data_IF_084697520876
#
_entry.id   IF_084697520876
#
_cell.length_a   1.000
_cell.length_b   1.000
_cell.length_c   1.000
_cell.angle_alpha   90.00
_cell.angle_beta   90.00
_cell.angle_gamma   90.00
#
_symmetry.space_group_name_H-M   'P 1'
#
loop_
_entity.id
_entity.type
_entity.pdbx_description
1 polymer ?
#
# COMPACT_ATOMS: atom_id res chain seq x y z
N UNK A 1 -2.36 -28.92 12.57
CA UNK A 1 -3.00 -29.57 11.18
C UNK A 1 -2.51 -28.52 10.39
N UNK A 2 -1.98 -29.17 9.43
CA UNK A 2 -1.07 -28.66 8.35
C UNK A 2 -1.91 -28.29 7.35
N UNK A 3 -3.06 -27.36 7.20
CA UNK A 3 -3.43 -26.96 5.95
C UNK A 3 -2.10 -26.20 5.07
N UNK A 4 -2.02 -27.08 4.14
CA UNK A 4 -1.01 -26.48 3.10
C UNK A 4 -1.84 -25.31 2.55
N UNK A 5 -1.44 -24.33 2.59
CA UNK A 5 -2.21 -22.71 1.89
C UNK A 5 -1.85 -22.99 0.65
N UNK A 6 -2.46 -23.59 -0.58
CA UNK A 6 -2.83 -24.04 -1.62
C UNK A 6 -3.08 -22.32 -2.45
N UNK A 7 -1.73 -21.83 -2.87
CA UNK A 7 -2.19 -20.33 -3.65
C UNK A 7 -3.38 -20.44 -4.29
N UNK A 8 -3.85 -19.15 -4.50
CA UNK A 8 -5.01 -19.19 -5.29
C UNK A 8 -4.24 -18.83 -6.96
N UNK A 9 -4.61 -19.54 -7.67
CA UNK A 9 -4.29 -19.48 -9.35
C UNK A 9 -5.21 -18.72 -9.72
N UNK A 10 -4.44 -17.48 -10.18
CA UNK A 10 -4.83 -16.08 -10.88
C UNK A 10 -4.53 -15.95 -12.27
N UNK A 11 -5.48 -15.45 -13.37
CA UNK A 11 -4.76 -14.41 -14.21
C UNK A 11 -4.65 -13.10 -13.78
N UNK A 12 -3.53 -12.58 -14.20
CA UNK A 12 -3.49 -11.60 -14.33
C UNK A 12 -3.39 -10.21 -15.49
N UNK A 13 -4.43 -9.23 -15.43
CA UNK A 13 -4.81 -8.21 -17.04
C UNK A 13 -3.78 -6.99 -16.14
N UNK A 14 -3.27 -6.45 -17.00
CA UNK A 14 -1.90 -5.11 -16.80
C UNK A 14 -1.51 -4.30 -17.75
N UNK A 15 -1.13 -3.08 -17.53
CA UNK A 15 -0.52 -2.39 -18.86
C UNK A 15 0.56 -3.18 -19.36
N UNK A 16 0.84 -2.78 -20.28
CA UNK A 16 2.17 -3.20 -21.41
C UNK A 16 3.91 -2.65 -20.67
N UNK A 17 3.55 -1.86 -20.29
CA UNK A 17 4.71 -1.10 -19.44
C UNK A 17 5.24 -1.55 -18.42
N UNK A 18 6.86 -1.81 -18.37
CA UNK A 18 7.59 -2.56 -17.38
C UNK A 18 7.01 -2.30 -15.71
N UNK A 19 7.33 -0.98 -15.58
CA UNK A 19 6.46 -0.50 -13.91
C UNK A 19 5.47 -1.16 -13.80
N UNK A 20 4.54 -0.96 -14.32
CA UNK A 20 2.83 -1.46 -13.75
C UNK A 20 2.52 -2.96 -13.98
N UNK A 21 3.19 -3.46 -15.46
CA UNK A 21 3.24 -4.80 -15.06
C UNK A 21 3.72 -5.53 -13.79
N UNK A 22 5.04 -5.06 -13.51
CA UNK A 22 5.92 -5.72 -12.25
C UNK A 22 4.89 -4.90 -11.33
N UNK A 23 5.10 -3.98 -11.07
CA UNK A 23 4.06 -3.80 -9.76
C UNK A 23 2.77 -5.01 -9.80
N UNK A 24 1.88 -4.66 -10.68
CA UNK A 24 0.77 -5.43 -10.77
C UNK A 24 1.06 -7.67 -10.74
N UNK A 25 2.17 -7.72 -10.78
CA UNK A 25 2.67 -9.45 -10.42
C UNK A 25 2.82 -9.27 -9.04
N UNK A 26 4.07 -8.27 -8.24
CA UNK A 26 4.30 -8.00 -7.24
C UNK A 26 3.00 -8.05 -6.53
N UNK A 27 1.49 -7.30 -6.43
CA UNK A 27 1.06 -7.19 -6.18
C UNK A 27 0.01 -8.55 -5.61
N UNK A 28 -0.22 -9.38 -7.10
CA UNK A 28 -0.85 -10.28 -7.04
C UNK A 28 0.21 -11.73 -6.20
N UNK A 29 1.01 -11.61 -6.34
CA UNK A 29 1.79 -12.51 -5.35
C UNK A 29 1.98 -12.15 -3.83
N UNK A 30 1.80 -10.72 -3.47
CA UNK A 30 1.56 -9.96 -2.30
C UNK A 30 0.50 -10.86 -1.49
N UNK A 31 -0.47 -11.20 -2.37
CA UNK A 31 -2.18 -11.52 -2.30
C UNK A 31 -2.10 -13.18 -1.94
N UNK A 32 -1.29 -13.35 -1.76
CA UNK A 32 -0.93 -14.87 -1.57
C UNK A 32 -1.58 -15.88 -2.91
N UNK A 33 -1.61 -15.46 -4.31
CA UNK A 33 -1.51 -15.87 -5.25
C UNK A 33 -0.83 -16.11 -6.10
N UNK A 34 -1.06 -17.04 -6.79
CA UNK A 34 -0.14 -17.34 -7.46
C UNK A 34 -0.34 -16.92 -9.73
N UNK A 35 0.71 -16.54 -9.90
CA UNK A 35 0.12 -16.20 -11.35
C UNK A 35 0.59 -17.37 -12.66
N UNK A 36 -0.88 -17.36 -13.17
CA UNK A 36 -0.51 -19.30 -14.00
C UNK A 36 -0.53 -18.25 -15.84
N UNK A 37 -1.39 -17.07 -15.80
CA UNK A 37 -1.07 -16.29 -17.05
C UNK A 37 -1.41 -15.06 -16.82
N UNK A 38 -0.03 -13.74 -17.70
CA UNK A 38 -0.39 -13.07 -18.01
C UNK A 38 -0.65 -12.76 -19.39
N UNK A 39 -1.67 -11.50 -19.03
CA UNK A 39 -2.57 -10.73 -20.69
C UNK A 39 -2.23 -9.27 -20.50
N UNK A 40 -1.62 -8.67 -21.40
CA UNK A 40 -1.55 -7.03 -21.01
C UNK A 40 -2.21 -6.20 -22.11
N UNK A 41 -3.00 -5.30 -22.01
CA UNK A 41 -3.38 -4.40 -22.95
C UNK A 41 -3.06 -2.68 -22.76
N UNK A 42 -3.26 -2.02 -23.69
CA UNK A 42 -2.87 -0.79 -23.38
C UNK A 42 -3.75 0.56 -22.32
N UNK A 43 -5.09 -0.13 -22.83
CA UNK A 43 -6.45 0.90 -22.08
C UNK A 43 -7.17 -0.42 -21.07
N UNK A 44 -7.32 0.05 -19.97
CA UNK A 44 -7.95 -0.87 -19.04
C UNK A 44 -9.15 0.02 -18.04
N UNK A 45 -9.82 0.92 -19.28
CA UNK A 45 -11.04 1.40 -18.87
C UNK A 45 -11.91 1.42 -20.17
N UNK A 46 -12.57 0.29 -20.46
CA UNK A 46 -13.53 -0.38 -21.51
C UNK A 46 -15.21 -0.54 -21.01
N UNK A 47 -15.80 0.54 -21.24
CA UNK A 47 -16.92 0.32 -20.67
C UNK A 47 -17.75 -0.95 -19.92
N UNK A 48 -18.07 -2.00 -21.15
CA UNK A 48 -18.39 -2.99 -20.67
C UNK A 48 -17.46 -4.28 -19.98
N UNK A 49 -15.99 -4.23 -19.81
CA UNK A 49 -15.63 -5.34 -19.31
C UNK A 49 -14.63 -5.02 -18.24
N UNK A 50 -13.97 -3.44 -18.24
CA UNK A 50 -12.92 -2.52 -18.04
C UNK A 50 -11.59 -3.30 -19.09
N UNK A 51 -11.53 -3.88 -19.82
CA UNK A 51 -11.00 -4.62 -20.84
C UNK A 51 -11.82 -4.60 -22.19
N UNK A 52 -10.97 -4.38 -23.33
CA UNK A 52 -11.64 -4.63 -24.44
C UNK A 52 -12.27 -6.35 -24.78
N UNK A 53 -13.30 -6.13 -25.28
CA UNK A 53 -13.83 -7.11 -25.87
C UNK A 53 -13.42 -8.46 -26.52
N UNK A 54 -12.56 -7.80 -27.06
CA UNK A 54 -11.86 -9.27 -27.84
C UNK A 54 -10.73 -9.96 -26.74
N UNK A 55 -10.18 -8.77 -26.22
CA UNK A 55 -9.18 -9.46 -24.48
C UNK A 55 -10.17 -9.79 -23.53
N UNK A 56 -11.42 -9.79 -23.48
CA UNK A 56 -12.11 -10.24 -22.17
C UNK A 56 -12.44 -12.01 -22.87
N UNK A 57 -12.39 -12.07 -24.63
CA UNK A 57 -12.98 -13.57 -25.05
C UNK A 57 -11.86 -14.26 -25.33
N UNK A 58 -10.30 -13.70 -25.35
CA UNK A 58 -9.30 -14.15 -25.23
C UNK A 58 -9.17 -14.99 -24.16
N UNK A 59 -9.33 -14.43 -23.13
CA UNK A 59 -9.15 -14.97 -21.67
C UNK A 59 -10.30 -16.01 -21.65
N UNK A 60 -11.28 -15.86 -21.22
CA UNK A 60 -12.59 -16.99 -21.51
C UNK A 60 -12.36 -17.93 -22.23
N UNK A 61 -11.96 -18.41 -23.49
CA UNK A 61 -11.13 -19.07 -24.47
C UNK A 61 -10.03 -20.10 -23.48
N UNK A 62 -9.26 -18.98 -23.29
CA UNK A 62 -7.84 -19.25 -22.47
C UNK A 62 -8.56 -20.23 -20.85
N UNK A 63 -9.45 -19.69 -20.37
CA UNK A 63 -10.17 -19.98 -18.83
C UNK A 63 -10.69 -21.28 -19.49
N UNK A 64 -11.43 -21.61 -20.38
CA UNK A 64 -12.43 -22.99 -21.23
C UNK A 64 -11.31 -23.74 -21.16
N UNK A 65 -10.25 -24.06 -22.12
CA UNK A 65 -9.23 -24.43 -22.30
C UNK A 65 -8.45 -25.00 -21.11
N UNK A 66 -7.47 -24.33 -21.15
CA UNK A 66 -6.87 -24.76 -19.85
C UNK A 66 -7.07 -24.15 -18.05
N UNK A 67 -8.21 -23.77 -17.88
CA UNK A 67 -8.89 -23.32 -16.47
C UNK A 67 -9.03 -24.69 -15.83
N UNK A 68 -9.74 -25.89 -16.20
CA UNK A 68 -9.54 -27.08 -15.90
C UNK A 68 -8.74 -27.62 -15.25
N UNK A 69 -7.56 -27.79 -15.79
CA UNK A 69 -6.33 -28.55 -15.58
C UNK A 69 -5.73 -27.53 -14.57
N UNK A 70 -5.45 -26.16 -15.21
CA UNK A 70 -4.84 -25.04 -13.96
C UNK A 70 -5.38 -24.92 -12.84
N UNK A 71 -6.89 -25.09 -12.92
CA UNK A 71 -7.69 -24.86 -11.59
C UNK A 71 -7.19 -23.21 -11.09
N UNK A 72 -7.74 -22.47 -12.59
CA UNK A 72 -7.90 -20.76 -12.44
C UNK A 72 -8.85 -20.87 -11.43
N UNK A 73 -9.19 -19.78 -10.36
CA UNK A 73 -10.17 -19.55 -9.56
C UNK A 73 -10.58 -17.93 -9.87
N UNK A 74 -9.61 -17.19 -10.36
CA UNK A 74 -9.45 -15.67 -10.01
C UNK A 74 -9.00 -15.01 -11.13
N UNK A 75 -9.36 -14.20 -11.70
CA UNK A 75 -8.94 -13.10 -12.36
C UNK A 75 -8.70 -11.20 -11.75
N UNK A 76 -7.37 -10.93 -11.83
CA UNK A 76 -7.18 -9.68 -11.46
C UNK A 76 -6.98 -8.82 -12.92
N UNK A 77 -7.91 -7.82 -12.47
CA UNK A 77 -7.45 -6.54 -13.84
C UNK A 77 -6.87 -5.57 -13.34
N UNK A 78 -5.27 -4.94 -13.15
CA UNK A 78 -4.68 -3.78 -12.88
C UNK A 78 -5.14 -2.49 -12.85
N UNK A 79 -6.50 -1.83 -12.85
CA UNK A 79 -7.37 -1.37 -12.67
C UNK A 79 -8.34 -0.71 -11.85
N UNK A 80 -8.96 0.17 -11.65
CA UNK A 80 -10.34 0.31 -10.92
C UNK A 80 -11.22 -0.17 -11.78
N UNK A 81 -12.19 -0.81 -11.63
CA UNK A 81 -13.61 -1.55 -12.36
C UNK A 81 -14.65 -1.07 -11.66
N UNK A 82 -15.97 -0.42 -12.35
CA UNK A 82 -16.82 -0.28 -11.84
C UNK A 82 -17.83 -1.97 -11.57
N UNK A 83 -18.68 -1.94 -10.70
CA UNK A 83 -19.50 -3.37 -10.55
C UNK A 83 -20.03 -3.76 -11.79
N UNK A 84 -20.65 -3.05 -12.69
CA UNK A 84 -20.81 -3.61 -13.69
C UNK A 84 -19.97 -4.26 -14.73
N UNK A 85 -18.90 -3.43 -14.76
CA UNK A 85 -17.76 -3.73 -15.76
C UNK A 85 -17.35 -5.31 -15.08
N UNK A 86 -16.97 -5.39 -13.70
CA UNK A 86 -16.83 -6.84 -12.60
C UNK A 86 -17.96 -7.86 -13.03
N UNK A 87 -19.07 -7.76 -12.75
CA UNK A 87 -20.01 -8.27 -12.95
C UNK A 87 -19.94 -9.00 -14.35
N UNK A 88 -20.07 -8.45 -15.67
CA UNK A 88 -19.74 -8.68 -16.93
C UNK A 88 -18.57 -9.56 -17.46
N UNK A 89 -17.42 -9.19 -16.73
CA UNK A 89 -15.94 -9.71 -16.82
C UNK A 89 -16.44 -11.08 -16.22
N UNK A 90 -16.51 -11.49 -14.69
CA UNK A 90 -16.87 -12.40 -14.31
C UNK A 90 -17.46 -13.88 -15.16
N UNK A 91 -18.97 -12.85 -15.39
CA UNK A 91 -20.29 -13.53 -16.05
C UNK A 91 -19.26 -14.42 -17.80
N UNK A 92 -18.53 -13.40 -18.33
CA UNK A 92 -18.12 -13.99 -19.28
C UNK A 92 -16.81 -14.80 -19.25
N UNK A 93 -15.98 -15.02 -18.49
CA UNK A 93 -14.66 -15.67 -18.34
C UNK A 93 -14.99 -17.10 -17.23
N UNK A 94 -16.39 -16.51 -16.62
CA UNK A 94 -16.34 -18.07 -15.61
C UNK A 94 -15.27 -18.44 -14.34
N UNK A 95 -14.88 -17.17 -14.17
CA UNK A 95 -14.20 -16.76 -12.91
C UNK A 95 -14.38 -15.90 -12.44
N UNK A 96 -14.21 -15.33 -10.73
CA UNK A 96 -13.99 -14.50 -10.18
C UNK A 96 -13.61 -13.21 -10.76
N UNK A 97 -13.60 -12.46 -10.86
CA UNK A 97 -13.09 -10.68 -11.38
C UNK A 97 -13.20 -10.28 -10.36
N UNK A 98 -11.54 -9.74 -10.06
CA UNK A 98 -11.12 -8.62 -9.31
C UNK A 98 -10.56 -7.49 -9.91
N UNK A 99 -10.87 -6.09 -9.25
CA UNK A 99 -10.06 -4.86 -9.64
C UNK A 99 -8.49 -5.12 -8.78
N UNK A 100 -7.56 -4.16 -8.74
CA UNK A 100 -6.29 -3.80 -8.34
C UNK A 100 -7.19 -3.17 -6.78
N UNK A 101 -8.29 -2.27 -6.54
CA UNK A 101 -8.44 -2.18 -5.55
C UNK A 101 -9.12 -2.94 -4.28
N UNK A 102 -9.30 -4.06 -5.16
CA UNK A 102 -10.32 -5.36 -3.98
C UNK A 102 -8.75 -6.27 -3.75
N UNK A 103 -7.79 -5.98 -4.90
CA UNK A 103 -6.66 -6.71 -4.79
C UNK A 103 -5.91 -6.31 -3.53
N UNK A 104 -5.76 -4.88 -3.99
CA UNK A 104 -4.75 -4.11 -1.87
C UNK A 104 -5.97 -4.23 -1.11
N UNK A 105 -7.26 -4.49 -1.02
CA UNK A 105 -7.58 -4.57 0.27
C UNK A 105 -7.51 -6.17 0.72
N UNK A 106 -7.45 -7.04 0.60
CA UNK A 106 -7.52 -8.39 0.25
C UNK A 106 -5.71 -8.81 1.04
N UNK A 107 -4.53 -8.09 0.37
CA UNK A 107 -3.41 -8.14 1.16
C UNK A 107 -3.21 -7.24 2.20
N UNK A 108 -4.15 -6.36 2.48
CA UNK A 108 -4.09 -5.45 3.59
C UNK A 108 -4.73 -6.41 5.12
N UNK A 109 -5.84 -7.08 4.58
CA UNK A 109 -6.43 -7.93 5.39
C UNK A 109 -5.73 -8.86 5.68
N UNK A 110 -5.13 -9.73 4.97
CA UNK A 110 -4.26 -10.70 5.38
C UNK A 110 -2.71 -10.26 6.41
N UNK A 111 -2.53 -9.38 6.23
CA UNK A 111 -1.36 -8.70 6.67
C UNK A 111 -1.83 -7.54 8.41
N UNK A 112 -2.88 -7.61 9.24
CA UNK A 112 -3.74 -6.88 9.54
C UNK A 112 -3.22 -7.64 10.72
N UNK A 113 -2.78 -7.03 11.71
CA UNK A 113 -2.43 -7.71 13.11
C UNK A 113 -3.27 -7.21 14.39
N UNK A 114 -3.68 -5.65 14.16
CA UNK A 114 -3.59 -4.97 15.34
C UNK A 114 -5.29 -4.96 15.52
N UNK A 115 -6.13 -4.55 16.42
CA UNK A 115 -7.61 -4.48 15.97
C UNK A 115 -7.54 -2.96 15.28
N UNK A 116 -6.90 -1.61 15.66
CA UNK A 116 -7.13 -0.85 14.67
C UNK A 116 -7.04 -0.53 13.40
N UNK A 117 -5.56 -1.71 12.76
CA UNK A 117 -5.46 -1.99 11.41
C UNK A 117 -6.55 -2.36 10.78
N UNK A 118 -7.60 -3.22 11.45
CA UNK A 118 -8.76 -4.35 11.64
C UNK A 118 -9.62 -3.49 10.74
N UNK A 119 -10.07 -2.55 11.80
CA UNK A 119 -10.99 -1.73 11.80
C UNK A 119 -10.67 -0.23 10.04
N UNK A 120 -9.49 -0.18 9.79
CA UNK A 120 -8.89 1.20 8.91
C UNK A 120 -9.79 0.02 7.89
N UNK A 121 -9.04 -0.88 7.33
CA UNK A 121 -9.37 -1.57 6.74
C UNK A 121 -10.93 -2.17 6.43
N UNK A 122 -11.31 -2.12 7.16
CA UNK A 122 -12.61 -2.76 7.36
C UNK A 122 -13.65 -1.26 6.36
N UNK A 123 -13.50 0.21 7.51
CA UNK A 123 -13.82 1.40 6.64
C UNK A 123 -13.68 1.39 5.31
N UNK A 124 -11.89 1.07 4.92
CA UNK A 124 -11.87 1.26 3.49
C UNK A 124 -12.35 0.54 2.43
N UNK A 125 -13.13 -1.14 2.95
CA UNK A 125 -13.61 -1.98 2.23
C UNK A 125 -15.35 -1.06 2.01
N UNK A 126 -15.97 -0.60 3.45
CA UNK A 126 -17.11 -0.44 3.76
C UNK A 126 -17.27 0.81 2.33
N UNK A 127 -16.06 1.95 2.21
CA UNK A 127 -16.13 3.03 1.26
C UNK A 127 -15.75 2.20 -0.08
N UNK A 128 -15.15 1.48 -0.16
CA UNK A 128 -14.97 0.42 -1.57
C UNK A 128 -16.74 -0.14 -2.06
N UNK A 129 -17.18 -0.95 -1.18
CA UNK A 129 -18.99 -1.46 -0.68
C UNK A 129 -19.57 -0.20 -2.03
N UNK A 130 -20.02 1.19 -1.08
CA UNK A 130 -20.71 1.94 -0.82
C UNK A 130 -21.30 2.52 -2.47
N UNK A 131 -20.45 3.04 -3.54
CA UNK A 131 -20.42 3.30 -4.73
C UNK A 131 -21.44 1.92 -5.49
N UNK A 132 -20.93 0.71 -5.18
CA UNK A 132 -20.83 -0.58 -5.62
C UNK A 132 -22.42 -0.92 -5.59
N UNK A 133 -22.49 -0.86 -4.59
CA UNK A 133 -24.56 -1.04 -4.17
C UNK A 133 -25.11 -0.37 -4.58
N UNK A 134 -24.87 1.37 -4.88
CA UNK A 134 -26.23 2.23 -5.42
C UNK A 134 -25.49 1.54 -7.27
N UNK A 135 -24.55 1.46 -7.69
CA UNK A 135 -24.57 0.97 -8.88
C UNK A 135 -25.65 -0.17 -9.50
N UNK A 136 -25.26 -1.02 -8.34
CA UNK A 136 -26.15 -2.74 -8.27
C UNK A 136 -27.65 -2.28 -8.48
N UNK A 137 -28.29 -1.49 -7.62
CA UNK A 137 -29.86 -0.55 -8.05
C UNK A 137 -29.66 -0.10 -9.35
N UNK A 138 -29.24 0.77 -9.72
CA UNK A 138 -29.76 1.10 -10.97
C UNK A 138 -29.43 0.21 -11.91
N UNK A 139 -28.51 -0.67 -11.96
CA UNK A 139 -28.95 -1.79 -12.88
C UNK A 139 -30.14 -2.68 -13.15
N UNK A 140 -30.49 -3.07 -11.44
CA UNK A 140 -31.57 -3.61 -11.52
C UNK A 140 -32.91 -3.22 -11.71
N UNK A 141 -32.94 -1.48 -11.10
CA UNK A 141 -33.96 -1.13 -11.30
C UNK A 141 -34.15 -0.73 -12.61
N UNK A 142 -33.81 -0.32 -14.26
CA UNK A 142 -33.58 -0.41 -15.08
C UNK A 142 -34.04 -1.32 -16.22
N UNK A 143 -34.20 -2.62 -15.44
CA UNK A 143 -34.63 -3.56 -16.41
C UNK A 143 -35.87 -3.93 -15.67
N UNK A 144 -36.74 -3.46 -14.08
CA UNK A 144 -38.09 -3.52 -14.40
C UNK A 144 -39.07 -2.71 -14.32
N UNK A 145 -39.77 -3.22 -15.15
CA UNK A 145 -41.01 -2.18 -15.67
C UNK A 145 -42.04 -1.25 -14.66
N UNK A 146 -42.31 -0.17 -14.59
CA UNK A 146 -42.87 1.17 -13.97
C UNK A 146 -44.17 0.20 -12.91
N UNK A 147 -44.17 0.66 -12.40
CA UNK A 147 -45.44 0.16 -11.81
C UNK A 147 -45.46 -1.28 -10.77
N UNK A 148 -44.09 -1.70 -10.74
CA UNK A 148 -44.05 -2.72 -9.24
C UNK A 148 -42.56 -2.38 -8.76
N UNK A 149 -43.31 -1.79 -7.54
CA UNK A 149 -42.04 -1.08 -6.11
C UNK A 149 -41.51 -1.95 -6.29
N UNK A 150 -40.22 -2.25 -6.33
CA UNK A 150 -39.34 -3.58 -6.34
C UNK A 150 -38.96 -4.05 -5.58
N UNK A 151 -38.76 -5.09 -4.94
CA UNK A 151 -38.36 -5.64 -3.88
C UNK A 151 -36.44 -5.45 -3.77
N UNK A 152 -36.12 -5.49 -5.19
CA UNK A 152 -35.23 -5.06 -5.36
C UNK A 152 -34.66 -3.85 -4.96
N UNK A 153 -35.24 -2.81 -4.95
CA UNK A 153 -34.76 -1.27 -4.78
C UNK A 153 -34.49 -1.31 -3.02
N UNK A 154 -35.98 -1.80 -2.44
CA UNK A 154 -35.79 -2.24 -0.68
C UNK A 154 -34.70 -2.48 -0.89
N UNK A 155 -34.20 -3.62 -0.91
CA UNK A 155 -33.29 -4.71 -0.49
C UNK A 155 -31.69 -3.56 -0.44
N UNK A 156 -31.52 -2.43 -1.83
CA UNK A 156 -30.59 -2.23 -2.00
C UNK A 156 -30.78 -0.93 -0.90
N UNK A 157 -31.68 -0.12 -0.74
CA UNK A 157 -31.77 0.92 0.16
C UNK A 157 -31.16 0.24 1.79
N UNK A 158 -31.79 -1.27 2.12
CA UNK A 158 -31.30 -1.65 3.52
C UNK A 158 -30.23 -1.91 3.37
N UNK A 159 -29.15 -2.45 2.15
CA UNK A 159 -28.01 -2.78 2.06
C UNK A 159 -26.84 -1.85 2.36
N UNK A 160 -27.17 0.09 1.91
CA UNK A 160 -26.68 0.96 2.02
C UNK A 160 -26.76 1.53 3.04
N UNK A 161 -28.18 1.16 3.48
CA UNK A 161 -28.19 2.19 4.75
C UNK A 161 -27.27 1.29 5.93
N UNK A 162 -27.09 -0.17 6.06
CA UNK A 162 -26.52 -0.89 6.76
C UNK A 162 -25.09 -0.29 6.94
N UNK A 163 -24.20 -0.51 5.69
CA UNK A 163 -23.37 -0.04 5.22
C UNK A 163 -22.95 1.81 5.85
N UNK A 164 -23.64 1.84 5.99
CA UNK A 164 -23.43 3.72 6.64
C UNK A 164 -23.67 3.74 8.09
N UNK A 165 -24.43 2.75 8.73
CA UNK A 165 -24.43 2.46 9.82
C UNK A 165 -23.14 1.73 10.59
N UNK A 166 -22.48 0.85 9.61
CA UNK A 166 -21.08 -0.06 9.95
C UNK A 166 -20.25 1.22 9.95
N UNK A 167 -20.07 1.96 8.68
CA UNK A 167 -18.87 3.22 8.53
C UNK A 167 -18.96 4.00 9.72
N UNK A 168 -19.99 4.54 10.15
CA UNK A 168 -19.99 5.75 11.19
C UNK A 168 -19.96 4.83 12.62
N UNK A 169 -19.92 3.77 13.01
CA UNK A 169 -19.51 3.02 13.94
C UNK A 169 -18.36 2.57 14.15
N UNK A 170 -17.61 2.37 12.63
CA UNK A 170 -16.01 2.08 12.47
C UNK A 170 -15.35 3.28 12.62
N UNK A 171 -16.32 4.43 12.02
CA UNK A 171 -15.10 5.89 12.39
C UNK A 171 -15.32 6.07 13.83
N UNK A 172 -16.37 6.22 14.57
CA UNK A 172 -16.10 6.68 16.20
C UNK A 172 -15.19 5.30 16.62
N UNK A 173 -15.37 3.64 17.06
CA UNK A 173 -14.08 3.26 17.60
C UNK A 173 -12.72 3.42 17.10
N UNK A 174 -12.32 4.14 15.78
CA UNK A 174 -11.11 4.65 15.22
C UNK A 174 -10.77 6.10 16.17
N UNK A 175 -12.04 7.19 15.96
CA UNK A 175 -11.59 8.22 17.06
C UNK A 175 -11.40 8.12 18.64
N UNK A 176 -11.89 7.11 19.03
CA UNK A 176 -11.98 6.30 19.98
C UNK A 176 -10.36 5.92 20.54
N UNK A 177 -10.08 4.55 19.41
CA UNK A 177 -8.62 4.58 19.55
C UNK A 177 -7.39 5.82 19.03
N UNK A 178 -7.90 6.70 18.17
CA UNK A 178 -6.36 8.03 18.26
C UNK A 178 -6.87 8.78 19.70
N UNK A 179 -7.85 8.80 20.34
CA UNK A 179 -7.61 9.27 21.90
C UNK A 179 -6.82 8.77 22.54
N UNK A 180 -6.72 7.32 22.58
CA UNK A 180 -5.68 6.77 22.97
C UNK A 180 -4.44 6.83 23.37
N UNK A 181 -4.33 6.70 21.18
CA UNK A 181 -2.99 7.16 21.27
C UNK A 181 -2.57 8.73 21.62
N UNK A 182 -3.10 9.46 21.38
CA UNK A 182 -2.75 10.54 21.66
C UNK A 182 -2.24 10.92 23.36
N UNK A 183 -3.21 10.54 24.34
CA UNK A 183 -2.58 10.08 25.87
C UNK A 183 -1.73 9.47 25.91
N UNK A 184 -1.14 8.84 25.18
CA UNK A 184 0.17 7.89 25.24
C UNK A 184 1.40 8.46 24.49
N UNK A 185 0.93 9.34 23.34
CA UNK A 185 2.11 10.17 22.44
C UNK A 185 2.45 11.61 23.89
N UNK A 186 1.07 12.31 24.79
CA UNK A 186 1.43 13.52 25.55
C UNK A 186 2.23 12.77 26.62
N UNK A 187 1.80 11.50 27.22
CA UNK A 187 2.93 10.74 28.19
C UNK A 187 4.78 10.97 27.49
N UNK A 188 4.75 10.25 26.00
CA UNK A 188 5.77 10.41 25.53
C UNK A 188 6.35 11.54 24.78
N UNK A 189 6.17 12.79 24.78
CA UNK A 189 6.21 13.86 24.91
C UNK A 189 7.24 13.96 26.22
N UNK A 190 6.23 13.82 27.54
CA UNK A 190 7.17 14.08 28.46
C UNK A 190 8.78 13.83 28.79
N UNK A 191 9.03 12.71 28.00
CA UNK A 191 10.21 12.07 28.27
C UNK A 191 11.47 12.36 27.16
N UNK A 192 10.81 13.55 26.25
CA UNK A 192 11.72 14.60 25.48
C UNK A 192 12.29 13.37 23.99
N UNK A 193 11.61 12.27 24.13
CA UNK A 193 12.37 11.00 22.92
C UNK A 193 12.14 11.24 21.78
N UNK A 194 13.26 12.17 20.80
CA UNK A 194 13.23 12.21 19.29
C UNK A 194 12.63 11.13 18.71
N UNK A 195 11.50 11.11 17.77
CA UNK A 195 10.80 10.12 16.79
C UNK A 195 11.40 9.96 15.37
N UNK A 196 12.14 8.86 14.75
CA UNK A 196 12.10 8.62 13.61
C UNK A 196 11.29 7.96 13.00
N UNK A 197 11.05 8.14 11.69
CA UNK A 197 10.20 7.47 10.92
C UNK A 197 10.62 6.72 9.40
N UNK A 198 10.76 5.68 8.92
CA UNK A 198 11.21 5.42 7.88
C UNK A 198 10.20 5.13 7.30
N UNK A 199 9.77 6.05 5.98
CA UNK A 199 8.90 6.29 5.19
C UNK A 199 9.65 5.50 3.92
N UNK A 200 8.93 5.36 2.85
CA UNK A 200 8.78 5.11 1.24
C UNK A 200 8.36 3.98 0.59
N UNK A 201 8.86 3.71 -0.42
CA UNK A 201 7.99 2.91 -1.52
C UNK A 201 8.34 1.68 -1.12
N UNK A 202 7.13 0.69 -1.14
CA UNK A 202 7.11 -0.52 -1.02
C UNK A 202 8.48 -1.65 -1.76
N UNK A 203 9.07 -2.22 -0.71
CA UNK A 203 10.64 -2.74 -1.15
C UNK A 203 11.73 -1.46 -1.41
N UNK A 204 11.90 -1.29 -0.64
CA UNK A 204 12.80 0.43 -0.92
C UNK A 204 13.62 0.00 0.29
N UNK A 205 13.46 -0.79 1.52
CA UNK A 205 14.17 -1.36 2.45
C UNK A 205 14.03 -0.93 3.49
N UNK A 206 12.96 -0.64 3.97
CA UNK A 206 12.16 0.02 5.52
C UNK A 206 12.69 -1.31 6.53
N UNK A 207 11.62 -1.93 6.16
CA UNK A 207 12.50 -3.36 7.47
C UNK A 207 13.73 -3.91 7.51
N UNK A 208 14.28 -3.90 6.45
CA UNK A 208 15.60 -4.52 6.83
C UNK A 208 16.44 -3.05 7.55
N UNK A 209 16.20 -1.99 6.98
CA UNK A 209 17.18 -1.12 7.61
C UNK A 209 16.43 -0.94 8.75
N UNK A 210 15.71 -1.08 9.64
CA UNK A 210 15.22 -1.19 10.42
C UNK A 210 15.51 -2.25 11.56
N UNK A 211 15.14 -3.42 11.22
CA UNK A 211 16.27 -4.51 11.58
C UNK A 211 17.71 -4.69 11.71
N UNK A 212 18.16 -3.81 11.11
CA UNK A 212 19.70 -3.69 11.53
C UNK A 212 20.07 -2.58 12.15
N UNK A 213 19.29 -1.68 12.16
CA UNK A 213 18.98 -0.36 13.25
C UNK A 213 18.79 -1.37 14.86
N UNK A 214 17.92 -1.66 15.07
CA UNK A 214 17.46 -2.26 15.96
C UNK A 214 18.17 -3.51 16.49
N UNK A 215 18.67 -4.26 15.54
CA UNK A 215 19.20 -5.52 15.87
C UNK A 215 17.90 -6.64 15.83
N UNK A 216 16.92 -6.39 15.81
CA UNK A 216 15.54 -7.35 15.39
C UNK A 216 15.70 -8.14 14.85
N UNK A 217 14.88 -8.82 14.20
CA UNK A 217 15.06 -9.99 12.92
C UNK A 217 12.83 -10.45 12.59
N UNK A 218 12.79 -9.19 12.22
CA UNK A 218 10.88 -9.28 11.70
C UNK A 218 11.89 -9.49 10.32
N UNK A 219 10.33 -10.57 9.52
CA UNK A 219 10.32 -10.95 8.25
C UNK A 219 10.30 -10.23 7.27
N UNK A 220 11.98 -10.02 6.67
CA UNK A 220 11.98 -9.05 5.35
C UNK A 220 11.73 -10.17 3.98
N UNK A 221 10.42 -9.38 3.32
CA UNK A 221 10.15 -10.34 2.83
C UNK A 221 10.31 -9.49 0.98
N UNK A 222 10.73 -9.76 -0.04
CA UNK A 222 10.27 -9.41 -1.84
C UNK A 222 8.17 -8.66 -1.60
N UNK A 223 7.55 -9.41 -0.57
CA UNK A 223 6.69 -9.04 -0.90
C UNK A 223 5.84 -7.45 -0.44
N UNK A 224 4.49 -7.34 -0.77
CA UNK A 224 4.53 -5.71 -1.05
C UNK A 224 3.69 -5.66 0.30
N UNK A 225 3.86 -4.50 1.23
CA UNK A 225 3.28 -4.09 2.31
C UNK A 225 3.69 -5.25 3.70
N UNK A 226 4.79 -5.40 3.63
CA UNK A 226 5.02 -6.26 4.84
C UNK A 226 4.84 -5.67 6.48
N UNK A 227 4.95 -4.36 6.18
CA UNK A 227 4.83 -4.03 7.31
C UNK A 227 3.12 -3.39 7.14
N UNK A 228 2.33 -3.48 7.87
CA UNK A 228 1.20 -2.78 7.63
C UNK A 228 0.11 -2.26 8.94
N UNK A 229 0.95 -2.22 10.25
CA UNK A 229 0.88 -1.78 11.35
C UNK A 229 2.69 -1.18 11.69
N UNK A 230 2.41 -0.06 12.42
CA UNK A 230 3.60 0.88 12.60
C UNK A 230 4.17 -0.01 13.81
N UNK A 231 5.36 -0.23 13.62
CA UNK A 231 6.23 -0.59 15.34
C UNK A 231 7.36 0.70 15.30
N UNK A 232 7.28 0.80 16.84
CA UNK A 232 8.39 1.40 16.88
C UNK A 232 9.52 0.90 18.07
N UNK A 233 10.35 0.94 17.87
CA UNK A 233 11.41 0.76 18.80
C UNK A 233 12.27 2.00 19.43
N UNK A 234 12.78 1.67 20.78
CA UNK A 234 14.01 2.67 21.36
C UNK A 234 15.08 2.26 20.77
N UNK A 235 15.87 3.25 19.69
CA UNK A 235 17.09 3.16 19.00
C UNK A 235 18.15 3.85 20.28
N UNK A 236 18.68 2.85 21.00
CA UNK A 236 20.21 3.37 21.81
C UNK A 236 21.52 3.69 21.19
N UNK A 237 22.22 4.67 21.47
CA UNK A 237 23.34 4.61 20.84
C UNK A 237 24.42 5.01 21.84
N UNK A 238 25.12 3.96 21.78
CA UNK A 238 26.55 3.60 22.64
C UNK A 238 26.90 5.18 22.87
N UNK A 239 27.61 5.79 22.24
CA UNK A 239 28.33 6.89 21.87
C UNK A 239 28.15 8.26 23.23
N UNK A 240 26.80 8.56 23.01
CA UNK A 240 26.33 9.57 23.61
C UNK A 240 25.23 9.59 24.87
N UNK A 241 24.76 8.31 25.12
CA UNK A 241 23.63 7.68 26.24
C UNK A 241 22.60 8.75 25.19
N UNK A 242 22.43 8.74 24.54
CA UNK A 242 21.12 8.94 23.19
C UNK A 242 20.03 8.02 22.86
N UNK A 243 19.10 8.30 23.57
CA UNK A 243 17.78 7.38 23.14
C UNK A 243 16.83 7.93 21.76
N UNK A 244 16.43 7.29 20.91
CA UNK A 244 15.37 7.96 19.80
C UNK A 244 14.30 6.90 19.56
N UNK A 245 13.19 7.37 18.97
CA UNK A 245 12.42 6.19 18.83
C UNK A 245 11.86 6.04 17.18
N UNK A 246 12.39 4.63 16.75
CA UNK A 246 12.59 4.14 15.52
C UNK A 246 11.22 3.83 15.57
N UNK A 247 10.31 3.88 14.08
CA UNK A 247 9.53 3.67 13.52
C UNK A 247 9.50 3.13 12.49
N UNK A 248 9.13 1.83 12.01
CA UNK A 248 8.72 1.15 10.53
C UNK A 248 7.23 1.37 10.22
N UNK A 249 7.30 1.82 8.94
CA UNK A 249 5.66 2.33 8.46
C UNK A 249 5.27 1.52 7.58
N UNK A 250 3.99 1.45 6.74
CA UNK A 250 3.76 1.07 5.48
C UNK A 250 4.04 1.77 4.54
N UNK A 251 4.71 0.87 3.86
CA UNK A 251 5.07 1.05 2.74
C UNK A 251 4.01 1.61 1.56
N UNK A 252 4.53 2.69 0.49
CA UNK A 252 3.63 3.05 -0.51
C UNK A 252 3.83 2.69 -1.73
N UNK A 253 2.51 2.57 -2.38
CA UNK A 253 2.57 2.18 -3.86
C UNK A 253 2.29 3.00 -5.06
N UNK A 254 2.22 2.91 -5.99
CA UNK A 254 1.26 3.99 -7.08
C UNK A 254 -0.06 3.52 -6.64
N UNK A 255 -0.76 4.38 -7.15
CA UNK A 255 -2.15 4.78 -7.58
C UNK A 255 -3.00 4.33 -6.39
N UNK A 256 -2.58 4.77 -5.22
CA UNK A 256 -3.50 4.07 -4.30
C UNK A 256 -4.94 4.84 -4.06
N UNK A 257 -6.17 4.64 -3.80
CA UNK A 257 -6.88 5.54 -3.74
C UNK A 257 -7.17 6.11 -2.67
N UNK A 258 -7.79 7.09 -2.75
CA UNK A 258 -7.56 8.54 -2.01
C UNK A 258 -9.04 7.67 -0.61
N UNK A 259 -9.71 7.23 -0.45
CA UNK A 259 -10.22 6.44 0.53
C UNK A 259 -9.81 5.56 1.00
N UNK A 260 -8.84 4.79 0.55
CA UNK A 260 -7.40 3.84 1.39
C UNK A 260 -6.65 4.78 2.00
N UNK A 261 -6.44 6.09 1.65
CA UNK A 261 -5.63 7.00 2.20
C UNK A 261 -6.23 7.63 3.50
N UNK A 262 -7.39 8.02 3.28
CA UNK A 262 -8.12 8.33 4.56
C UNK A 262 -8.46 7.54 5.50
N UNK A 263 -8.81 6.18 5.03
CA UNK A 263 -8.86 5.22 6.10
C UNK A 263 -8.01 4.76 6.96
N UNK A 264 -6.66 4.84 6.19
CA UNK A 264 -5.27 4.60 7.08
C UNK A 264 -4.70 5.80 7.41
N UNK A 265 -5.07 7.36 7.01
CA UNK A 265 -4.72 8.38 7.55
C UNK A 265 -4.30 8.66 9.33
N UNK A 266 -5.14 8.34 9.54
CA UNK A 266 -4.44 8.28 11.29
C UNK A 266 -3.01 7.38 11.46
N UNK A 267 -3.07 6.65 10.90
CA UNK A 267 -1.86 5.68 11.13
C UNK A 267 -0.37 6.10 10.37
N UNK A 268 -0.88 6.93 9.43
CA UNK A 268 0.19 7.70 8.37
C UNK A 268 0.70 8.87 8.88
N UNK A 269 -0.69 9.88 9.47
CA UNK A 269 -0.15 10.95 10.25
C UNK A 269 0.79 10.40 11.59
N UNK A 270 0.41 9.67 12.13
CA UNK A 270 1.23 8.93 13.68
C UNK A 270 2.85 8.88 12.84
N UNK A 271 2.93 8.06 12.11
CA UNK A 271 4.28 7.76 11.48
C UNK A 271 4.55 9.15 10.55
N UNK A 272 4.24 10.23 9.82
CA UNK A 272 4.57 11.10 9.89
C UNK A 272 4.42 12.46 10.24
N UNK A 273 4.35 12.43 11.36
CA UNK A 273 4.38 13.42 12.60
C UNK A 273 5.91 13.04 13.17
N UNK A 274 6.81 12.73 13.39
CA UNK A 274 7.96 12.21 13.73
C UNK A 274 8.87 13.73 13.50
N UNK A 275 9.58 13.42 14.45
CA UNK A 275 10.65 14.67 14.15
C UNK A 275 11.46 14.71 12.88
N UNK A 276 12.21 13.44 12.37
CA UNK A 276 12.39 13.24 10.96
C UNK A 276 12.03 11.96 10.49
N UNK A 277 11.83 12.27 9.01
CA UNK A 277 11.54 11.21 8.42
C UNK A 277 12.20 11.18 7.53
N UNK A 278 12.72 9.66 7.30
CA UNK A 278 13.81 8.87 6.49
C UNK A 278 13.15 8.58 4.64
N UNK A 279 13.17 9.32 4.25
CA UNK A 279 12.81 8.82 2.74
C UNK A 279 13.09 8.01 2.08
N UNK A 280 13.26 7.02 1.99
CA UNK A 280 14.12 5.75 1.40
C UNK A 280 13.77 5.24 -0.04
N UNK A 281 14.51 5.59 -0.88
CA UNK A 281 14.67 5.14 -2.13
C UNK A 281 15.11 4.01 -2.79
N UNK A 282 15.22 3.16 -3.43
CA UNK A 282 15.93 2.03 -3.51
C UNK A 282 16.71 2.53 -4.97
N UNK A 283 17.88 2.45 -4.50
CA UNK A 283 18.71 3.01 -5.90
C UNK A 283 19.01 1.97 -7.00
N UNK A 284 18.42 0.44 -6.57
CA UNK A 284 18.85 -0.30 -7.81
C UNK A 284 18.22 -0.64 -9.10
N UNK A 285 16.98 0.03 -9.06
CA UNK A 285 16.28 0.01 -9.75
C UNK A 285 16.76 0.98 -11.04
N UNK A 286 16.13 1.00 -12.28
CA UNK A 286 16.07 2.31 -13.53
C UNK A 286 15.65 3.49 -12.90
N UNK A 287 16.24 4.24 -13.58
CA UNK A 287 16.17 5.88 -13.33
C UNK A 287 14.44 6.28 -13.65
N UNK A 288 13.64 5.75 -13.99
CA UNK A 288 12.32 5.92 -14.62
C UNK A 288 11.66 5.38 -13.44
N UNK A 289 11.71 4.08 -13.39
CA UNK A 289 10.90 3.57 -12.12
C UNK A 289 11.35 4.35 -10.43
N UNK A 290 12.65 4.53 -10.49
CA UNK A 290 13.01 5.70 -9.09
C UNK A 290 12.52 6.91 -9.38
N UNK A 291 12.06 7.83 -10.38
CA UNK A 291 11.32 8.29 -10.28
C UNK A 291 9.69 8.65 -10.27
N UNK A 292 9.04 7.38 -10.67
CA UNK A 292 7.78 7.23 -10.36
C UNK A 292 7.55 6.78 -9.16
N UNK A 293 8.73 6.26 -8.31
CA UNK A 293 8.52 5.73 -6.86
C UNK A 293 8.55 6.69 -5.87
N UNK A 294 9.48 7.83 -6.09
CA UNK A 294 9.77 8.76 -5.35
C UNK A 294 9.01 9.63 -5.63
N UNK A 295 8.13 10.18 -6.89
CA UNK A 295 6.94 11.11 -7.13
C UNK A 295 5.55 10.35 -5.76
N UNK A 296 5.65 9.49 -6.53
CA UNK A 296 4.40 8.74 -6.05
C UNK A 296 4.60 8.68 -4.38
N UNK A 297 6.08 8.89 -3.37
CA UNK A 297 5.84 9.03 -2.07
C UNK A 297 5.83 10.13 -1.68
N UNK A 298 6.11 11.57 -2.53
CA UNK A 298 6.03 12.85 -2.58
C UNK A 298 4.67 12.89 -2.22
N UNK A 299 3.43 12.70 -3.45
CA UNK A 299 1.98 12.84 -3.07
C UNK A 299 1.37 12.57 -2.40
N UNK A 300 1.51 11.12 -1.79
CA UNK A 300 1.35 10.78 -0.38
C UNK A 300 1.51 12.03 0.74
N UNK A 301 2.64 11.91 0.61
CA UNK A 301 3.32 13.40 1.84
C UNK A 301 3.30 14.35 1.72
N UNK A 302 2.24 14.87 0.68
CA UNK A 302 2.11 16.14 0.40
C UNK A 302 0.46 15.90 0.73
N UNK A 303 -0.76 15.07 0.04
CA UNK A 303 -1.95 15.14 0.60
C UNK A 303 -1.72 14.97 2.41
N UNK A 304 -1.16 14.49 2.65
CA UNK A 304 -0.93 14.57 4.55
C UNK A 304 -0.33 15.86 5.34
N UNK A 305 -0.15 16.31 4.33
CA UNK A 305 0.27 17.71 4.88
C UNK A 305 2.17 17.75 5.53
N UNK A 306 2.96 16.83 4.85
CA UNK A 306 4.06 16.53 5.65
C UNK A 306 5.11 18.31 5.13
N UNK A 307 5.04 18.42 6.33
CA UNK A 307 6.62 19.44 6.32
C UNK A 307 8.31 18.98 5.75
N UNK A 308 8.03 19.62 4.40
CA UNK A 308 9.32 18.90 3.70
C UNK A 308 10.56 18.83 4.69
N UNK A 309 10.66 20.33 5.47
CA UNK A 309 12.01 20.20 6.47
C UNK A 309 12.34 18.88 7.27
N UNK A 310 11.70 17.91 7.45
CA UNK A 310 11.66 17.37 8.02
C UNK A 310 12.17 15.91 7.20
N UNK A 311 11.98 16.25 6.30
CA UNK A 311 12.04 14.69 4.94
C UNK A 311 14.18 15.01 4.74
N UNK A 312 14.74 14.04 5.23
CA UNK A 312 15.65 13.54 4.60
C UNK A 312 15.54 12.06 3.88
N UNK A 313 16.15 12.54 2.46
CA UNK A 313 16.31 11.17 1.65
C UNK A 313 17.33 10.65 1.54
N UNK A 314 17.55 9.12 1.46
CA UNK A 314 18.12 8.30 1.77
C UNK A 314 18.23 7.04 0.67
N UNK A 315 19.23 6.80 0.20
CA UNK A 315 19.41 6.16 -1.31
C UNK A 315 20.29 4.98 -0.80
N UNK A 316 19.08 3.42 -0.40
CA UNK A 316 19.38 2.28 -0.42
C UNK A 316 20.05 1.62 -1.86
N UNK A 317 20.10 0.39 -1.00
CA UNK A 317 20.95 -0.87 -1.96
C UNK A 317 21.96 -0.17 -2.50
N UNK A 318 22.64 0.51 -1.62
CA UNK A 318 24.33 1.31 -2.56
C UNK A 318 25.08 -0.13 -3.00
N UNK A 319 24.83 -1.20 -2.11
CA UNK A 319 25.57 -2.33 -2.77
C UNK A 319 25.20 -2.94 -4.02
N UNK A 320 24.24 -2.23 -4.38
CA UNK A 320 23.66 -2.90 -6.07
C UNK A 320 23.95 -1.76 -7.33
N UNK A 321 24.48 -0.86 -7.42
CA UNK A 321 24.93 0.16 -8.06
C UNK A 321 26.09 0.84 -8.13
N UNK A 322 26.90 1.34 -9.18
CA UNK A 322 27.96 1.98 -9.37
C UNK A 322 27.48 3.37 -8.82
N UNK A 323 29.22 4.13 -8.92
CA UNK A 323 29.24 5.61 -8.71
C UNK A 323 28.63 6.35 -9.88
N UNK A 324 28.44 5.71 -10.82
CA UNK A 324 28.26 6.26 -12.10
C UNK A 324 26.62 6.46 -12.45
N UNK A 325 26.14 5.68 -12.16
CA UNK A 325 24.69 5.26 -11.60
C UNK A 325 24.08 5.95 -10.36
N UNK A 326 24.66 6.11 -9.30
CA UNK A 326 24.68 6.97 -8.45
C UNK A 326 24.53 8.20 -8.80
N UNK A 327 25.55 8.81 -9.41
CA UNK A 327 25.71 10.14 -9.61
C UNK A 327 24.29 10.81 -10.77
N UNK A 328 23.56 9.56 -11.43
CA UNK A 328 22.97 10.06 -11.99
C UNK A 328 21.40 10.16 -11.57
N UNK A 329 20.90 8.99 -10.70
CA UNK A 329 20.05 8.97 -9.66
C UNK A 329 20.05 10.75 -8.85
N UNK A 330 21.21 11.01 -8.47
CA UNK A 330 21.34 12.34 -7.79
C UNK A 330 20.96 13.44 -8.42
N UNK A 331 21.55 13.47 -9.99
CA UNK A 331 21.02 13.95 -10.78
C UNK A 331 19.31 14.34 -10.93
N UNK A 332 19.02 13.07 -11.56
CA UNK A 332 17.52 12.68 -12.15
C UNK A 332 16.65 13.48 -10.82
N UNK A 333 16.73 13.23 -9.91
CA UNK A 333 16.09 13.36 -8.33
C UNK A 333 16.45 14.66 -7.99
N UNK A 334 17.41 15.56 -8.42
CA UNK A 334 17.37 16.77 -8.13
C UNK A 334 17.78 16.81 -6.65
N UNK A 335 18.67 15.89 -6.04
CA UNK A 335 18.59 15.79 -4.59
C UNK A 335 20.48 16.40 -4.52
N UNK A 336 20.01 17.47 -3.47
CA UNK A 336 21.55 17.71 -2.51
C UNK A 336 21.95 17.20 -1.58
N UNK A 337 23.28 16.51 -1.90
CA UNK A 337 23.91 15.82 -1.04
C UNK A 337 22.99 14.35 -0.28
N UNK A 338 22.57 13.75 -0.89
CA UNK A 338 21.81 12.48 -0.40
C UNK A 338 22.48 11.59 0.60
N UNK A 339 21.82 11.14 1.22
CA UNK A 339 22.67 9.92 2.15
C UNK A 339 22.69 8.50 1.74
N UNK A 340 23.66 8.01 1.35
CA UNK A 340 23.65 6.56 0.60
C UNK A 340 24.26 5.65 1.60
N UNK A 341 22.84 4.67 1.52
CA UNK A 341 23.49 3.35 2.31
C UNK A 341 23.24 1.73 1.59
N UNK A 342 24.14 0.67 2.60
CA UNK A 342 23.56 -0.34 2.44
C UNK A 342 23.36 -0.91 3.62
N UNK A 343 21.88 -1.05 3.46
CA UNK A 343 21.58 -2.19 4.85
C UNK A 343 22.07 -4.00 4.56
N UNK A 344 22.74 -4.07 3.89
CA UNK A 344 23.59 -5.86 3.52
C UNK A 344 24.85 -5.50 4.06
N UNK A 345 25.47 -4.48 3.34
CA UNK A 345 27.11 -4.60 3.54
C UNK A 345 27.67 -3.73 4.76
N UNK A 346 26.54 -2.76 5.55
CA UNK A 346 26.86 -1.71 6.57
C UNK A 346 27.30 -0.33 5.84
N UNK A 347 27.22 0.07 4.67
CA UNK A 347 28.12 1.00 4.37
C UNK A 347 26.93 2.25 4.49
N UNK A 348 27.49 3.20 5.29
CA UNK A 348 26.82 4.45 5.80
C UNK A 348 26.02 4.37 6.47
N UNK A 349 26.03 3.16 7.12
CA UNK A 349 25.02 2.96 8.32
C UNK A 349 25.63 4.02 9.64
N UNK A 350 26.64 4.11 10.06
CA UNK A 350 27.15 5.21 10.76
C UNK A 350 26.96 6.62 10.37
N UNK A 351 26.86 6.98 9.19
CA UNK A 351 26.77 8.07 8.86
C UNK A 351 25.85 8.51 9.35
N UNK A 352 24.05 7.66 8.81
CA UNK A 352 23.72 7.72 9.08
C UNK A 352 22.90 7.78 10.56
N UNK A 353 23.31 7.16 11.35
CA UNK A 353 23.17 7.44 12.63
C UNK A 353 23.87 8.80 13.31
N UNK A 354 24.56 9.21 12.87
CA UNK A 354 24.94 10.31 13.45
C UNK A 354 24.55 11.84 12.86
N UNK A 355 23.51 11.17 11.74
CA UNK A 355 22.75 12.50 11.09
C UNK A 355 21.40 12.78 12.21
N UNK A 356 20.85 11.44 12.14
CA UNK A 356 19.87 11.10 13.01
C UNK A 356 20.00 11.65 14.55
N UNK A 357 21.21 11.73 15.26
CA UNK A 357 21.40 12.16 16.52
C UNK A 357 21.21 13.62 16.31
N UNK A 358 22.16 14.07 15.34
CA UNK A 358 22.42 15.31 15.15
C UNK A 358 21.20 15.94 14.68
N UNK A 359 20.20 15.79 13.81
CA UNK A 359 18.75 16.29 13.71
C UNK A 359 17.44 16.48 14.71
N UNK A 360 18.00 15.18 15.73
CA UNK A 360 17.01 15.33 16.57
C UNK A 360 17.57 16.15 17.74
N UNK A 361 18.61 16.56 17.71
CA UNK A 361 19.56 17.55 18.63
C UNK A 361 18.96 19.19 18.73
N UNK A 362 18.91 19.22 17.43
CA UNK A 362 18.83 20.55 16.82
C UNK A 362 17.57 21.00 17.00
N UNK A 363 16.46 19.93 17.05
CA UNK A 363 14.70 20.75 17.33
C UNK A 363 14.47 20.60 18.60
N UNK A 364 15.77 19.91 20.06
CA UNK A 364 15.20 19.77 20.87
C UNK A 364 16.26 21.02 21.81
N UNK A 365 17.28 21.97 21.15
CA UNK A 365 17.64 23.19 21.22
C UNK A 365 17.55 24.93 20.27
N UNK A 366 15.92 24.11 19.65
CA UNK A 366 15.37 25.13 19.30
C UNK A 366 14.07 25.96 19.66
N UNK A 367 13.95 26.02 21.64
CA UNK A 367 13.32 26.78 21.87
C UNK A 367 13.95 28.24 22.27
#
# INVERSE_FOLDING_TARGET
MNTSNKLTRTILVSYPDSFRLEEGKSLVESADCKIVKVFTQKYLNHSQYGIGSGKAEEIREFVKVEGKENGIKQLVVDEHLTSRQLHNLSKLVGVEAIDRERLILNIFYSRATTTEARLQIELAEVQYEIPRVRETARMTSGNERPGKGGMGEYTVDVKFRDLKRRMNFIKEKLVEAKRKRELYRQQRTRTQMPVVSLVGYTSSGKTTLFNVLTKENKETSSSLFTTLSTTTRVLKFSDNRQELLLTDTVGFISRLPPYMIDAFKSTLEESLAADLILLLVDSSEGLENIGIKYSSCWDVMKELQVDSAKVLVVLTKHDAVDEQKMKEIVKHLQLEDPLTISSKTGYGIHKLKNVMVRMSRQKMSGD
#
